data_IF_476008600025
#
_entry.id   IF_476008600025
#
_cell.length_a   1.000
_cell.length_b   1.000
_cell.length_c   1.000
_cell.angle_alpha   90.00
_cell.angle_beta   90.00
_cell.angle_gamma   90.00
#
_symmetry.space_group_name_H-M   'P 1'
#
loop_
_entity.id
_entity.type
_entity.pdbx_description
1 polymer ?
#
# COMPACT_ATOMS: atom_id res chain seq x y z
N UNK A 1 -26.43 -19.42 -11.21
CA UNK A 1 -26.80 -18.48 -11.71
C UNK A 1 -25.27 -17.56 -11.22
N UNK A 2 -24.86 -17.24 -10.82
CA UNK A 2 -23.28 -17.09 -10.73
C UNK A 2 -22.67 -16.72 -11.80
N UNK A 3 -22.27 -18.49 -12.28
CA UNK A 3 -21.63 -19.21 -13.15
C UNK A 3 -22.64 -18.58 -14.65
N UNK A 4 -23.36 -17.85 -14.94
CA UNK A 4 -23.36 -17.34 -16.21
C UNK A 4 -23.89 -15.29 -15.92
N UNK A 5 -23.61 -14.93 -14.81
CA UNK A 5 -23.11 -13.56 -14.66
C UNK A 5 -22.37 -13.24 -15.10
N UNK A 6 -21.01 -14.43 -14.08
CA UNK A 6 -19.19 -13.50 -13.92
C UNK A 6 -19.08 -13.21 -15.33
N UNK A 7 -19.32 -14.31 -16.63
CA UNK A 7 -18.32 -14.20 -18.06
C UNK A 7 -19.30 -12.55 -18.19
N UNK A 8 -20.33 -12.08 -17.88
CA UNK A 8 -21.11 -11.40 -18.89
C UNK A 8 -20.30 -9.83 -18.09
N UNK A 9 -19.57 -9.91 -16.96
CA UNK A 9 -19.17 -8.76 -16.70
C UNK A 9 -17.61 -8.52 -16.89
N UNK A 10 -17.18 -9.30 -17.83
CA UNK A 10 -15.90 -9.29 -18.34
C UNK A 10 -16.10 -8.87 -19.87
N UNK A 11 -17.10 -9.01 -20.76
CA UNK A 11 -17.79 -9.29 -21.55
C UNK A 11 -17.63 -7.63 -22.50
N UNK A 12 -16.61 -7.14 -23.52
CA UNK A 12 -16.34 -5.66 -24.02
C UNK A 12 -17.07 -5.19 -24.68
N UNK A 13 -18.51 -6.02 -25.12
CA UNK A 13 -19.41 -5.66 -25.71
C UNK A 13 -20.47 -4.87 -24.62
N UNK A 14 -20.66 -5.09 -23.10
CA UNK A 14 -21.72 -4.48 -22.49
C UNK A 14 -21.37 -3.16 -22.14
N UNK A 15 -22.17 -2.08 -22.53
CA UNK A 15 -22.36 -0.62 -21.95
C UNK A 15 -21.93 -0.41 -20.78
N UNK A 16 -21.26 0.86 -20.29
CA UNK A 16 -20.78 0.84 -19.08
C UNK A 16 -22.08 0.96 -17.54
N UNK A 17 -23.38 1.81 -18.34
CA UNK A 17 -24.77 1.41 -17.87
C UNK A 17 -24.90 -0.10 -17.86
N UNK A 18 -24.88 -0.96 -18.32
CA UNK A 18 -25.51 -2.49 -18.35
C UNK A 18 -24.43 -3.20 -17.61
N UNK A 19 -22.79 -2.17 -17.56
CA UNK A 19 -21.97 -3.24 -16.52
C UNK A 19 -22.15 -3.39 -14.90
N UNK A 20 -22.77 -1.60 -14.72
CA UNK A 20 -23.17 -1.06 -13.62
C UNK A 20 -24.74 -1.94 -12.72
N UNK A 21 -25.36 -2.40 -13.75
CA UNK A 21 -26.75 -2.83 -13.12
C UNK A 21 -26.29 -4.83 -12.84
N UNK A 22 -25.10 -4.90 -13.76
CA UNK A 22 -24.47 -6.32 -13.42
C UNK A 22 -23.86 -6.10 -11.90
N UNK A 23 -23.16 -5.67 -11.72
CA UNK A 23 -22.52 -5.20 -10.45
C UNK A 23 -23.31 -5.21 -9.82
N UNK A 24 -24.60 -4.30 -9.63
CA UNK A 24 -25.53 -4.70 -8.44
C UNK A 24 -26.53 -5.52 -8.32
N UNK A 25 -26.40 -6.37 -9.70
CA UNK A 25 -27.18 -7.79 -9.59
C UNK A 25 -26.29 -8.69 -8.44
N UNK A 26 -25.08 -8.57 -8.86
CA UNK A 26 -24.10 -9.46 -8.24
C UNK A 26 -23.62 -9.52 -6.54
N UNK A 27 -23.83 -7.95 -6.17
CA UNK A 27 -23.97 -7.43 -5.57
C UNK A 27 -25.08 -8.02 -4.15
N UNK A 28 -26.57 -8.17 -5.10
CA UNK A 28 -27.44 -8.54 -4.51
C UNK A 28 -27.68 -9.55 -4.41
N UNK A 29 -26.53 -10.54 -5.02
CA UNK A 29 -26.91 -12.09 -4.96
C UNK A 29 -25.94 -13.06 -4.06
N UNK A 30 -24.90 -11.73 -3.45
CA UNK A 30 -23.50 -12.12 -2.18
C UNK A 30 -24.45 -12.12 -1.23
N UNK A 31 -25.23 -10.98 -1.05
CA UNK A 31 -25.60 -10.69 -0.10
C UNK A 31 -26.93 -11.87 0.22
N UNK A 32 -27.61 -12.24 -0.34
CA UNK A 32 -28.31 -13.36 -0.45
C UNK A 32 -28.00 -14.89 -0.35
N UNK A 33 -26.87 -15.08 -0.70
CA UNK A 33 -26.51 -16.14 -0.45
C UNK A 33 -25.29 -16.35 0.59
N UNK A 34 -24.63 -15.34 1.54
CA UNK A 34 -24.02 -15.17 2.55
C UNK A 34 -22.94 -16.40 2.39
N UNK A 35 -22.53 -17.44 3.35
CA UNK A 35 -21.90 -17.95 3.67
C UNK A 35 -21.87 -19.02 2.36
N UNK A 36 -22.86 -19.32 1.58
CA UNK A 36 -22.94 -20.06 -0.03
C UNK A 36 -22.65 -19.78 -0.66
N UNK A 37 -21.90 -18.71 -0.78
CA UNK A 37 -20.73 -18.05 -1.75
C UNK A 37 -19.56 -18.62 -1.63
N UNK A 38 -19.04 -19.39 -0.65
CA UNK A 38 -17.48 -19.73 -0.57
C UNK A 38 -17.36 -20.42 -1.44
N UNK A 39 -17.90 -21.76 -2.30
CA UNK A 39 -17.42 -22.75 -3.39
C UNK A 39 -17.23 -21.74 -4.62
N UNK A 40 -17.54 -20.18 -4.58
CA UNK A 40 -17.32 -19.30 -5.58
C UNK A 40 -16.44 -18.32 -5.40
N UNK A 41 -15.95 -18.16 -4.56
CA UNK A 41 -15.18 -17.08 -4.14
C UNK A 41 -13.96 -17.18 -5.07
N UNK A 42 -13.15 -18.00 -5.74
CA UNK A 42 -11.95 -17.87 -6.44
C UNK A 42 -12.74 -17.36 -7.83
N UNK A 43 -13.75 -17.97 -8.19
CA UNK A 43 -14.21 -17.75 -9.62
C UNK A 43 -14.74 -16.20 -9.47
N UNK A 44 -15.01 -15.39 -8.29
CA UNK A 44 -15.44 -14.10 -8.39
C UNK A 44 -14.07 -13.43 -8.31
N UNK A 45 -13.50 -13.88 -7.61
CA UNK A 45 -11.80 -13.37 -7.70
C UNK A 45 -11.35 -13.11 -9.00
N UNK A 46 -11.20 -13.74 -9.83
CA UNK A 46 -10.95 -14.07 -10.73
C UNK A 46 -10.85 -12.80 -11.69
N UNK A 47 -12.63 -12.88 -11.83
CA UNK A 47 -13.03 -11.78 -12.39
C UNK A 47 -13.21 -10.35 -11.63
N UNK A 48 -13.43 -10.32 -10.72
CA UNK A 48 -12.93 -8.84 -10.29
C UNK A 48 -12.02 -8.32 -9.81
N UNK A 49 -11.07 -9.06 -9.42
CA UNK A 49 -9.82 -8.58 -9.09
C UNK A 49 -9.42 -7.66 -10.08
N UNK A 50 -8.82 -7.67 -11.71
CA UNK A 50 -8.79 -6.81 -12.78
C UNK A 50 -9.46 -5.31 -12.58
N UNK A 51 -10.53 -5.51 -12.20
CA UNK A 51 -11.16 -4.28 -11.82
C UNK A 51 -10.61 -3.10 -10.88
N UNK A 52 -10.31 -3.54 -9.74
CA UNK A 52 -9.55 -3.14 -9.17
C UNK A 52 -8.37 -2.06 -9.17
N UNK A 53 -7.87 -2.55 -10.41
CA UNK A 53 -6.33 -1.92 -10.48
C UNK A 53 -6.62 -1.13 -11.87
N UNK A 54 -7.90 -1.62 -12.18
CA UNK A 54 -8.19 -0.35 -14.43
C UNK A 54 -8.07 0.66 -14.08
N UNK A 55 -7.54 1.40 -15.31
CA UNK A 55 -7.95 2.76 -15.39
C UNK A 55 -8.86 3.88 -15.34
N UNK A 56 -10.51 2.84 -15.05
CA UNK A 56 -11.29 3.47 -15.00
C UNK A 56 -11.76 3.77 -13.58
N UNK A 57 -12.14 5.32 -12.78
CA UNK A 57 -12.39 5.02 -11.82
C UNK A 57 -13.60 4.27 -11.01
N UNK A 58 -14.53 4.18 -11.94
CA UNK A 58 -15.89 3.88 -11.58
C UNK A 58 -15.84 2.05 -11.97
N UNK A 59 -15.11 1.69 -12.45
CA UNK A 59 -14.95 0.36 -12.68
C UNK A 59 -13.98 -0.51 -11.48
N UNK A 60 -13.41 0.75 -10.89
CA UNK A 60 -12.30 0.37 -9.42
C UNK A 60 -13.38 0.69 -8.01
N UNK A 61 -13.92 1.43 -8.13
CA UNK A 61 -15.18 1.58 -6.93
C UNK A 61 -16.33 0.56 -6.63
N UNK A 62 -16.71 -0.10 -8.04
CA UNK A 62 -17.49 -1.49 -8.81
C UNK A 62 -16.70 -2.50 -8.31
N UNK A 63 -15.69 -2.82 -8.35
CA UNK A 63 -14.75 -4.15 -7.59
C UNK A 63 -14.50 -4.27 -6.95
N UNK A 64 -14.24 -2.90 -5.68
CA UNK A 64 -13.82 -2.99 -4.66
C UNK A 64 -15.20 -3.06 -3.67
N UNK A 65 -16.68 -2.50 -3.94
CA UNK A 65 -17.85 -2.94 -3.65
C UNK A 65 -18.08 -4.82 -3.69
N UNK A 66 -18.07 -5.11 -4.95
CA UNK A 66 -18.08 -6.78 -4.95
C UNK A 66 -16.99 -7.47 -3.90
N UNK A 67 -15.54 -6.88 -3.95
CA UNK A 67 -14.81 -8.14 -3.13
C UNK A 67 -15.35 -7.59 -1.70
N UNK A 68 -16.09 -6.38 -0.95
CA UNK A 68 -15.70 -5.89 0.24
C UNK A 68 -17.13 -7.22 0.59
N UNK A 69 -18.07 -7.16 -0.29
CA UNK A 69 -19.14 -7.49 -0.37
C UNK A 69 -19.10 -9.12 0.51
N UNK A 70 -18.18 -9.49 -0.90
CA UNK A 70 -17.63 -11.20 -0.82
C UNK A 70 -16.93 -11.76 0.08
N UNK A 71 -15.77 -10.62 0.92
CA UNK A 71 -15.15 -10.70 1.82
C UNK A 71 -16.29 -10.76 3.28
N UNK A 72 -17.32 -10.07 3.45
CA UNK A 72 -18.05 -10.33 4.47
C UNK A 72 -18.81 -11.27 4.68
N UNK A 73 -19.51 -12.01 3.11
CA UNK A 73 -19.94 -13.04 3.33
C UNK A 73 -19.06 -14.84 3.01
N UNK A 74 -18.02 -14.75 2.87
CA UNK A 74 -17.17 -15.24 2.65
C UNK A 74 -16.50 -15.72 3.90
N UNK A 75 -15.92 -14.85 4.61
CA UNK A 75 -15.08 -15.11 5.77
C UNK A 75 -13.20 -14.84 5.41
N UNK A 76 -13.21 -14.27 5.90
CA UNK A 76 -11.49 -13.81 6.29
C UNK A 76 -10.53 -15.07 5.59
N UNK A 77 -10.95 -16.39 6.27
CA UNK A 77 -10.05 -17.82 5.83
C UNK A 77 -10.47 -18.00 4.46
N UNK A 78 -11.48 -17.83 3.85
CA UNK A 78 -11.98 -18.49 2.65
C UNK A 78 -11.02 -17.41 1.35
N UNK A 79 -11.19 -15.88 1.60
CA UNK A 79 -10.35 -14.71 1.23
C UNK A 79 -9.14 -15.07 1.06
N UNK A 80 -8.32 -15.38 2.23
CA UNK A 80 -6.84 -15.36 2.01
C UNK A 80 -6.66 -17.29 1.59
N UNK A 81 -7.20 -18.11 1.84
CA UNK A 81 -7.36 -19.53 0.70
C UNK A 81 -7.21 -19.21 -0.85
N UNK A 82 -7.88 -18.30 -1.49
CA UNK A 82 -8.37 -18.11 -2.32
C UNK A 82 -7.53 -17.35 -3.72
N UNK A 83 -6.83 -16.48 -2.63
CA UNK A 83 -5.63 -15.60 -3.14
C UNK A 83 -4.59 -16.04 -2.91
N UNK A 84 -3.99 -17.04 -2.28
CA UNK A 84 -2.91 -17.32 -0.78
C UNK A 84 -1.26 -18.03 -2.61
N UNK A 85 -2.27 -18.32 -3.67
CA UNK A 85 -1.17 -18.56 -4.70
C UNK A 85 -0.74 -17.68 -5.67
N UNK A 86 -1.39 -16.33 -5.47
CA UNK A 86 -1.08 -15.53 -6.62
C UNK A 86 -0.29 -14.61 -5.79
N UNK A 87 -0.13 -14.28 -4.11
CA UNK A 87 0.65 -13.64 -3.66
C UNK A 87 2.44 -13.49 -4.29
N UNK A 88 3.36 -14.91 -4.66
CA UNK A 88 4.07 -15.20 -5.46
C UNK A 88 4.07 -15.52 -6.85
N UNK A 89 3.04 -14.79 -7.76
CA UNK A 89 2.79 -15.32 -9.25
C UNK A 89 4.09 -14.62 -10.01
N UNK A 90 4.59 -14.84 -10.83
CA UNK A 90 5.58 -14.42 -11.34
C UNK A 90 5.07 -12.92 -12.43
N UNK A 91 3.76 -13.34 -12.83
CA UNK A 91 3.11 -12.13 -13.13
C UNK A 91 2.80 -10.94 -12.46
N UNK A 92 3.33 -10.16 -12.81
CA UNK A 92 3.48 -8.37 -11.58
C UNK A 92 1.47 -7.71 -11.34
N UNK A 93 1.44 -8.30 -12.86
CA UNK A 93 -0.08 -8.00 -12.76
C UNK A 93 -1.43 -8.34 -11.67
N UNK A 94 -0.66 -9.81 -11.62
CA UNK A 94 -1.41 -10.93 -10.82
C UNK A 94 -1.05 -10.03 -9.43
N UNK A 95 0.05 -10.16 -9.15
CA UNK A 95 0.31 -9.72 -7.94
C UNK A 95 -0.30 -8.38 -7.19
N UNK A 96 -0.57 -7.76 -8.32
CA UNK A 96 -1.17 -5.97 -8.39
C UNK A 96 -2.75 -6.11 -7.59
N UNK A 97 -3.18 -7.12 -8.85
CA UNK A 97 -4.61 -7.28 -8.75
C UNK A 97 -4.86 -7.64 -6.85
N UNK A 98 -4.03 -8.75 -6.81
CA UNK A 98 -4.33 -9.42 -5.11
C UNK A 98 -3.91 -8.77 -4.39
N UNK A 99 -2.62 -8.01 -4.52
CA UNK A 99 -2.66 -6.61 -3.08
C UNK A 99 -3.61 -5.70 -2.91
N UNK A 100 -4.22 -5.44 -4.42
CA UNK A 100 -5.23 -4.60 -4.13
C UNK A 100 -6.98 -5.49 -3.48
N UNK A 101 -6.84 -6.47 -3.71
CA UNK A 101 -7.98 -7.04 -3.11
C UNK A 101 -7.90 -7.46 -1.93
N UNK A 102 -6.68 -7.63 -1.40
CA UNK A 102 -6.34 -8.04 0.40
C UNK A 102 -6.31 -6.64 1.03
N UNK A 103 -5.91 -5.56 0.35
CA UNK A 103 -6.46 -4.22 0.82
C UNK A 103 -7.85 -3.80 1.28
N UNK A 104 -8.76 -4.06 0.07
CA UNK A 104 -10.31 -3.96 0.18
C UNK A 104 -10.75 -5.31 1.26
N UNK A 105 -10.54 -6.67 1.42
CA UNK A 105 -10.56 -7.18 2.50
C UNK A 105 -10.17 -6.39 4.01
N UNK A 106 -8.77 -6.13 4.11
CA UNK A 106 -8.47 -5.38 5.34
C UNK A 106 -9.65 -4.24 5.63
N UNK A 107 -10.17 -3.68 4.71
CA UNK A 107 -10.99 -2.52 4.82
C UNK A 107 -12.28 -2.84 5.21
N UNK A 108 -12.48 -4.33 4.87
CA UNK A 108 -14.14 -4.60 4.85
C UNK A 108 -14.04 -6.00 6.37
N UNK A 109 -13.13 -6.32 6.64
CA UNK A 109 -13.14 -7.08 7.97
C UNK A 109 -12.21 -6.41 9.03
N UNK A 110 -11.58 -5.45 9.05
CA UNK A 110 -10.61 -4.84 9.83
C UNK A 110 -9.47 -5.15 9.62
N UNK A 111 -8.46 -4.25 10.22
CA UNK A 111 -7.17 -4.55 10.13
C UNK A 111 -6.72 -5.40 11.07
N UNK A 112 -6.86 -5.28 12.25
CA UNK A 112 -6.57 -6.68 13.37
C UNK A 112 -6.68 -7.82 12.76
N UNK A 113 -7.91 -8.09 12.00
CA UNK A 113 -8.14 -9.83 11.41
C UNK A 113 -6.82 -9.75 10.40
N UNK A 114 -6.42 -9.26 9.71
CA UNK A 114 -5.32 -9.41 8.92
C UNK A 114 -3.77 -9.62 9.29
N UNK A 115 -3.81 -8.76 10.54
CA UNK A 115 -2.44 -8.28 11.10
C UNK A 115 -1.63 -9.89 11.12
N UNK A 116 -1.81 -11.03 11.86
CA UNK A 116 -1.73 -12.23 11.53
C UNK A 116 -0.80 -12.46 10.58
N UNK A 117 -1.80 -12.64 9.14
CA UNK A 117 -1.13 -12.92 7.86
C UNK A 117 -0.74 -12.17 7.41
N UNK A 118 -0.23 -10.89 7.39
CA UNK A 118 0.48 -9.72 6.57
C UNK A 118 1.96 -9.93 7.66
N UNK A 119 2.04 -10.57 8.67
CA UNK A 119 3.23 -10.66 9.14
C UNK A 119 3.72 -12.06 8.82
N UNK A 120 2.89 -12.65 8.91
CA UNK A 120 3.62 -14.05 7.91
C UNK A 120 4.11 -14.24 6.34
N UNK A 121 3.54 -13.27 5.65
CA UNK A 121 3.56 -13.19 4.45
C UNK A 121 4.74 -11.75 4.25
N UNK A 122 4.68 -10.80 4.85
CA UNK A 122 6.00 -9.57 5.00
C UNK A 122 7.32 -10.78 4.95
N UNK A 123 7.25 -11.50 6.17
CA UNK A 123 8.45 -12.06 6.67
C UNK A 123 8.85 -13.75 5.93
N UNK A 124 8.09 -13.62 4.70
CA UNK A 124 8.50 -15.19 4.03
C UNK A 124 9.79 -15.43 3.59
N UNK A 125 10.56 -16.39 4.14
CA UNK A 125 11.67 -17.12 4.12
C UNK A 125 11.56 -17.76 2.42
N UNK A 126 10.52 -18.35 2.16
CA UNK A 126 10.70 -18.84 0.94
C UNK A 126 10.41 -18.17 -0.61
N UNK A 127 9.71 -17.11 -0.60
CA UNK A 127 9.65 -16.12 -1.52
C UNK A 127 10.03 -14.78 -1.55
N UNK A 128 10.81 -14.10 -2.30
CA UNK A 128 11.08 -12.95 -2.07
C UNK A 128 9.77 -11.95 -2.77
N UNK A 129 9.35 -12.56 -3.47
CA UNK A 129 7.72 -12.09 -4.27
C UNK A 129 6.52 -12.00 -3.06
N UNK A 130 6.70 -13.19 -2.84
CA UNK A 130 5.32 -12.99 -1.54
C UNK A 130 5.89 -11.66 -0.69
N UNK A 131 6.73 -11.51 0.00
CA UNK A 131 7.63 -10.80 0.45
C UNK A 131 6.89 -9.20 0.41
N UNK A 132 7.63 -8.92 -0.83
CA UNK A 132 7.22 -8.11 -1.70
C UNK A 132 5.63 -7.47 -1.84
N UNK A 133 5.13 -8.48 -2.25
CA UNK A 133 3.46 -8.29 -2.54
C UNK A 133 2.66 -7.97 -0.93
N UNK A 134 3.54 -8.72 -0.08
CA UNK A 134 3.28 -8.34 1.23
C UNK A 134 3.19 -7.24 1.72
N UNK A 135 4.00 -6.85 1.73
CA UNK A 135 4.46 -4.83 1.60
C UNK A 135 3.45 -3.87 0.81
N UNK A 136 3.50 -4.94 -0.24
CA UNK A 136 2.81 -3.63 -1.09
C UNK A 136 1.47 -4.12 -0.60
N UNK A 137 0.53 -4.73 0.48
CA UNK A 137 -0.29 -5.49 0.89
C UNK A 137 -0.74 -4.07 2.19
N UNK A 138 0.02 -3.77 2.08
CA UNK A 138 0.27 -2.82 3.38
C UNK A 138 0.13 -1.82 2.72
N UNK A 139 1.14 -1.38 1.72
CA UNK A 139 1.34 0.32 1.39
C UNK A 139 -0.52 0.32 0.60
N UNK A 140 -1.14 -0.36 -0.22
CA UNK A 140 -2.39 0.00 -0.14
C UNK A 140 -3.43 -0.12 0.41
N UNK A 141 -3.16 -0.76 1.82
CA UNK A 141 -4.32 -0.60 2.91
C UNK A 141 -4.17 0.96 3.06
N UNK A 142 -2.66 1.19 3.87
CA UNK A 142 -3.26 2.68 3.90
C UNK A 142 -3.30 3.85 2.61
N UNK A 143 -3.38 3.62 1.86
CA UNK A 143 -3.57 4.35 0.52
C UNK A 143 -4.88 4.22 0.65
N UNK A 144 -5.65 3.17 0.58
CA UNK A 144 -7.01 3.47 0.80
C UNK A 144 -7.36 3.89 1.96
N UNK A 145 -7.58 3.31 3.00
CA UNK A 145 -8.07 3.72 4.40
C UNK A 145 -7.59 5.07 4.60
N UNK A 146 -6.68 5.77 4.59
CA UNK A 146 -6.37 7.00 5.12
C UNK A 146 -5.97 6.88 6.74
N UNK A 147 -6.23 7.91 7.12
CA UNK A 147 -6.07 7.99 8.72
C UNK A 147 -6.94 7.40 9.68
N UNK A 148 -7.74 6.35 8.83
CA UNK A 148 -8.40 5.16 9.71
C UNK A 148 -6.90 4.06 9.86
N UNK A 149 -6.16 4.42 9.93
CA UNK A 149 -5.02 2.97 9.52
C UNK A 149 -3.86 4.00 11.34
N UNK A 150 -4.15 4.54 11.92
CA UNK A 150 -4.06 5.07 12.77
C UNK A 150 -3.47 4.61 14.16
N UNK A 151 -5.12 3.63 14.48
CA UNK A 151 -4.75 2.73 15.66
C UNK A 151 -4.30 1.59 15.60
N UNK A 152 -4.08 1.54 14.22
CA UNK A 152 -3.07 0.01 13.77
C UNK A 152 -1.78 0.79 13.25
N UNK A 153 -1.37 1.18 13.33
CA UNK A 153 -0.15 1.92 12.97
C UNK A 153 1.01 1.35 13.15
N UNK A 154 1.40 1.00 14.51
CA UNK A 154 2.20 0.54 15.24
C UNK A 154 2.80 -1.05 14.53
N UNK A 155 1.64 -1.89 14.26
CA UNK A 155 0.98 -3.15 13.56
C UNK A 155 1.86 -3.26 12.33
N UNK A 156 1.51 -2.58 11.73
CA UNK A 156 1.53 -2.62 10.32
C UNK A 156 2.65 -1.97 9.96
N UNK A 157 3.57 -1.20 10.40
CA UNK A 157 5.00 -0.98 10.45
C UNK A 157 5.80 -1.68 11.06
N UNK A 158 5.24 -2.45 12.00
CA UNK A 158 6.03 -3.62 12.44
C UNK A 158 5.82 -4.55 11.43
N UNK A 159 5.19 -4.98 10.63
CA UNK A 159 4.98 -5.79 9.74
C UNK A 159 5.89 -5.87 8.57
N UNK A 160 5.88 -4.81 8.41
CA UNK A 160 7.13 -4.26 7.20
C UNK A 160 8.50 -4.07 7.68
N UNK A 161 9.01 -3.24 8.58
CA UNK A 161 9.91 -3.03 9.01
C UNK A 161 11.19 -3.88 8.54
N UNK A 162 11.54 -5.44 8.78
CA UNK A 162 12.26 -6.13 8.29
C UNK A 162 12.83 -5.80 6.33
N UNK A 163 11.86 -5.02 5.79
CA UNK A 163 11.84 -5.59 4.10
C UNK A 163 13.22 -4.37 3.96
N UNK A 164 13.38 -2.75 5.03
CA UNK A 164 14.07 -2.29 4.88
C UNK A 164 15.91 -2.69 4.74
N UNK A 165 16.10 -3.84 5.03
CA UNK A 165 17.77 -4.18 5.30
C UNK A 165 17.24 -5.26 4.36
N UNK A 166 16.27 -5.78 3.23
CA UNK A 166 16.15 -7.38 2.58
C UNK A 166 17.65 -7.17 1.38
N UNK A 167 17.26 -8.60 1.72
CA UNK A 167 18.22 -8.76 0.53
C UNK A 167 17.78 -7.94 -0.99
N UNK A 168 16.91 -8.50 -1.34
CA UNK A 168 16.19 -8.10 -2.75
C UNK A 168 15.98 -6.45 -2.74
N UNK A 169 16.34 -5.58 -3.58
CA UNK A 169 16.62 -4.59 -3.88
C UNK A 169 14.96 -3.97 -3.68
N UNK A 170 14.12 -4.54 -4.64
CA UNK A 170 13.05 -4.49 -4.99
C UNK A 170 11.88 -4.33 -3.74
N UNK A 171 12.19 -5.67 -2.96
CA UNK A 171 11.32 -5.15 -1.58
C UNK A 171 11.64 -4.06 -0.44
N UNK A 172 13.61 -3.56 -0.40
CA UNK A 172 13.58 -2.46 0.30
C UNK A 172 13.07 -1.27 -0.38
N UNK A 173 12.94 -0.83 -2.14
CA UNK A 173 12.08 -0.11 -2.49
C UNK A 173 10.34 -0.17 -2.45
N UNK A 174 9.90 -1.29 -2.12
CA UNK A 174 8.60 -1.32 -1.82
C UNK A 174 7.98 -1.18 -0.29
N UNK A 175 9.13 -1.10 0.40
CA UNK A 175 8.79 -1.21 2.11
C UNK A 175 9.23 0.89 2.19
N UNK A 176 10.11 1.08 1.67
CA UNK A 176 10.33 2.51 1.76
C UNK A 176 8.94 3.00 1.00
N UNK A 177 8.28 2.88 -0.13
CA UNK A 177 7.20 3.11 -0.57
C UNK A 177 6.18 2.57 0.22
N UNK A 178 5.58 1.91 1.75
CA UNK A 178 4.74 1.54 2.04
C UNK A 178 5.08 2.41 3.43
N UNK A 179 6.34 2.67 3.95
CA UNK A 179 6.26 3.56 5.06
C UNK A 179 6.37 4.75 4.68
N UNK A 180 6.25 5.55 3.63
CA UNK A 180 5.77 6.72 3.40
C UNK A 180 4.56 6.64 3.36
N UNK A 181 3.81 5.68 2.76
CA UNK A 181 2.22 5.61 2.42
C UNK A 181 1.55 5.70 3.92
N UNK A 182 2.25 4.60 4.71
CA UNK A 182 1.95 5.02 6.00
C UNK A 182 1.65 6.37 6.70
N UNK A 183 3.30 6.83 6.46
CA UNK A 183 3.44 7.90 7.74
C UNK A 183 2.64 9.26 6.84
N UNK A 184 2.17 9.22 5.48
CA UNK A 184 1.23 9.92 4.79
C UNK A 184 -0.17 10.07 5.33
N UNK A 185 -0.19 8.54 5.58
CA UNK A 185 -2.25 8.67 6.16
C UNK A 185 -2.01 8.63 7.34
N UNK A 186 -0.57 9.02 8.04
CA UNK A 186 -1.22 9.08 9.68
C UNK A 186 -0.87 10.28 10.02
N UNK A 187 -0.24 11.11 9.05
CA UNK A 187 -0.31 12.81 9.24
C UNK A 187 -1.59 13.22 9.74
N UNK A 188 -0.76 14.37 11.19
CA UNK A 188 0.32 15.02 11.69
C UNK A 188 0.42 13.70 13.03
N UNK A 189 0.20 12.62 13.18
CA UNK A 189 0.63 11.79 14.44
C UNK A 189 0.95 10.49 14.21
N UNK A 190 1.82 10.10 15.09
CA UNK A 190 1.89 8.67 15.27
C UNK A 190 3.34 8.12 15.01
N UNK A 191 4.19 9.25 15.59
CA UNK A 191 5.75 9.12 15.13
C UNK A 191 6.71 7.81 15.80
N UNK A 192 6.00 7.43 17.06
CA UNK A 192 6.42 7.15 18.11
C UNK A 192 6.33 5.34 17.45
N UNK A 193 5.41 4.95 16.31
CA UNK A 193 5.59 3.71 15.75
C UNK A 193 6.38 3.69 14.81
N UNK A 194 7.13 4.71 13.84
CA UNK A 194 8.53 4.82 13.51
C UNK A 194 8.98 4.71 13.94
N UNK A 195 9.89 4.69 15.42
CA UNK A 195 11.06 4.74 15.81
C UNK A 195 11.92 3.40 15.43
N UNK A 196 11.23 2.04 15.64
CA UNK A 196 12.08 0.61 14.88
C UNK A 196 12.20 0.86 13.50
N UNK A 197 11.86 1.93 12.52
CA UNK A 197 12.59 1.71 11.45
C UNK A 197 13.14 3.08 11.21
N UNK A 198 13.63 4.25 11.67
CA UNK A 198 14.32 5.48 11.61
C UNK A 198 15.69 5.07 11.36
N UNK A 199 16.56 4.36 12.14
CA UNK A 199 17.73 4.67 12.42
C UNK A 199 18.03 3.58 11.04
N UNK A 200 17.64 1.87 10.67
CA UNK A 200 17.73 1.89 9.56
C UNK A 200 17.27 2.43 8.21
N UNK A 201 16.34 3.34 8.58
CA UNK A 201 15.85 3.98 6.88
C UNK A 201 16.90 5.31 6.44
N UNK A 202 16.93 6.09 7.96
CA UNK A 202 18.38 6.98 7.66
C UNK A 202 20.26 6.70 6.93
N UNK A 203 20.09 5.08 7.73
CA UNK A 203 21.72 4.40 6.96
C UNK A 203 21.14 4.19 5.82
N UNK A 204 20.05 3.69 5.31
CA UNK A 204 19.85 3.24 3.85
C UNK A 204 19.82 4.92 2.83
N UNK A 205 19.51 5.56 3.56
CA UNK A 205 19.35 6.59 2.81
C UNK A 205 21.21 7.19 2.01
N UNK A 206 21.99 7.30 2.99
CA UNK A 206 23.41 7.33 2.41
C UNK A 206 24.09 6.28 1.65
N UNK A 207 23.44 5.54 1.56
CA UNK A 207 24.24 4.46 0.64
C UNK A 207 23.06 4.13 -0.35
N UNK A 208 22.27 4.00 -0.33
CA UNK A 208 20.99 3.74 -1.45
C UNK A 208 21.64 4.84 -3.04
N UNK A 209 20.74 4.59 -4.10
CA UNK A 209 21.13 5.46 -5.27
C UNK A 209 19.75 4.97 -6.30
N UNK A 210 19.60 6.20 -7.11
CA UNK A 210 18.83 5.46 -8.23
C UNK A 210 16.75 5.45 -7.31
N UNK A 211 16.27 4.78 -8.27
CA UNK A 211 15.26 4.78 -7.65
C UNK A 211 14.87 4.11 -6.38
N UNK A 212 15.84 2.99 -5.68
CA UNK A 212 15.68 2.79 -4.45
C UNK A 212 15.98 3.86 -3.23
N UNK A 213 16.74 4.84 -3.65
CA UNK A 213 16.98 5.81 -2.67
C UNK A 213 15.93 7.27 -3.14
N UNK A 214 15.39 7.38 -4.49
CA UNK A 214 14.12 7.82 -4.24
C UNK A 214 12.67 7.74 -3.40
N UNK A 215 12.51 6.10 -3.32
CA UNK A 215 11.52 6.01 -2.40
C UNK A 215 12.14 5.84 -0.83
N UNK A 216 13.61 6.05 -0.52
CA UNK A 216 13.61 6.42 0.65
C UNK A 216 13.68 7.38 0.98
N UNK A 217 14.30 7.80 0.45
CA UNK A 217 13.77 10.13 0.54
C UNK A 217 12.48 10.24 0.40
N UNK A 218 11.45 9.14 -0.68
CA UNK A 218 9.54 9.84 -0.27
C UNK A 218 9.59 9.31 0.79
N UNK A 219 10.06 8.42 1.66
CA UNK A 219 9.87 7.91 3.37
C UNK A 219 10.15 8.99 4.47
N UNK A 220 11.00 9.57 4.34
CA UNK A 220 11.94 10.31 5.25
C UNK A 220 11.23 11.65 4.81
N UNK A 221 10.90 12.00 3.83
CA UNK A 221 9.74 13.45 3.45
C UNK A 221 8.53 13.43 4.30
N UNK A 222 8.10 12.06 4.46
CA UNK A 222 6.26 12.02 4.97
C UNK A 222 6.65 11.74 6.50
N UNK A 223 7.86 10.95 6.57
CA UNK A 223 8.19 10.89 8.42
C UNK A 223 8.62 12.07 9.09
N UNK A 224 9.65 12.83 8.35
CA UNK A 224 10.00 14.05 9.04
C UNK A 224 8.95 14.95 9.85
N UNK A 225 7.66 15.23 8.73
CA UNK A 225 6.85 16.19 9.42
C UNK A 225 5.66 15.53 10.75
N UNK A 226 5.99 14.32 10.56
CA UNK A 226 5.27 13.52 12.20
C UNK A 226 6.26 13.94 13.36
N UNK A 227 7.22 14.57 13.33
CA UNK A 227 8.30 14.90 14.31
C UNK A 227 8.14 16.28 14.95
N UNK A 228 8.85 16.12 16.12
CA UNK A 228 8.84 17.38 16.90
C UNK A 228 9.50 18.22 16.53
N UNK A 229 9.90 19.71 16.61
CA UNK A 229 11.01 20.40 15.64
C UNK A 229 12.44 20.00 16.24
N UNK A 230 12.73 20.01 17.43
CA UNK A 230 14.16 19.48 17.64
C UNK A 230 14.43 18.06 17.34
N UNK A 231 13.43 17.29 17.37
CA UNK A 231 14.07 15.82 16.40
C UNK A 231 14.11 15.98 14.99
N UNK A 232 12.85 17.20 14.18
CA UNK A 232 13.07 16.64 12.99
C UNK A 232 13.85 17.72 12.38
N UNK A 233 14.91 18.81 13.07
CA UNK A 233 16.44 19.40 12.70
C UNK A 233 16.82 18.63 12.88
N UNK A 234 17.02 17.59 14.02
CA UNK A 234 18.28 16.50 13.35
C UNK A 234 18.48 15.64 12.30
N UNK A 235 17.37 15.37 12.15
CA UNK A 235 17.61 14.58 10.64
C UNK A 235 17.09 15.56 9.71
N UNK A 236 16.87 16.42 9.39
CA UNK A 236 16.92 16.90 8.21
C UNK A 236 17.92 17.75 7.81
N UNK A 237 19.61 17.95 9.06
CA UNK A 237 20.56 18.46 9.05
C UNK A 237 21.06 16.67 8.27
N UNK A 238 21.40 15.99 8.70
CA UNK A 238 21.72 14.59 8.05
C UNK A 238 21.21 14.34 6.78
N UNK A 239 19.93 14.95 6.64
CA UNK A 239 19.59 14.40 5.22
C UNK A 239 19.92 15.45 4.10
N UNK A 240 19.98 16.68 4.26
CA UNK A 240 19.58 17.81 3.72
C UNK A 240 21.34 17.83 2.48
N UNK A 241 22.74 17.64 2.97
CA UNK A 241 23.11 17.12 2.12
C UNK A 241 23.27 15.94 1.09
N UNK A 242 22.25 14.96 1.05
CA UNK A 242 22.23 14.15 0.28
C UNK A 242 20.84 14.81 -1.00
N UNK A 243 20.40 15.21 -0.08
CA UNK A 243 19.33 16.19 -0.90
C UNK A 243 19.64 17.29 -1.74
N UNK A 244 20.55 18.13 -1.71
CA UNK A 244 21.64 18.59 -2.27
C UNK A 244 22.23 18.33 -3.40
N UNK A 245 22.79 17.33 -3.09
CA UNK A 245 23.87 16.22 -4.19
C UNK A 245 22.58 15.86 -5.04
N UNK A 246 21.08 14.96 -4.87
CA UNK A 246 20.57 14.42 -5.65
C UNK A 246 19.74 15.31 -6.72
N UNK A 247 19.68 16.79 -6.61
CA UNK A 247 19.42 17.67 -7.03
C UNK A 247 19.92 18.17 -8.17
N UNK A 248 21.09 18.04 -7.98
CA UNK A 248 21.94 18.32 -9.24
C UNK A 248 22.03 17.14 -10.03
N UNK A 249 21.76 16.11 -10.10
CA UNK A 249 21.50 15.17 -10.96
C UNK A 249 20.51 15.37 -12.17
N UNK A 250 20.64 14.40 -13.21
CA UNK A 250 19.81 14.97 -14.81
C UNK A 250 18.66 14.15 -14.53
N UNK A 251 18.43 13.30 -13.49
CA UNK A 251 17.36 12.66 -13.39
C UNK A 251 15.61 13.46 -12.62
N UNK A 252 15.38 13.59 -13.76
CA UNK A 252 13.51 14.82 -13.76
C UNK A 252 13.17 14.05 -12.52
N UNK A 253 12.84 12.82 -12.52
CA UNK A 253 11.90 11.92 -11.64
C UNK A 253 12.71 12.48 -9.79
N UNK A 254 14.18 12.18 -9.91
CA UNK A 254 14.24 12.14 -8.31
C UNK A 254 14.60 14.03 -8.27
N UNK A 255 14.56 14.78 -9.04
CA UNK A 255 14.66 15.97 -8.54
C UNK A 255 13.45 16.80 -8.41
N UNK A 256 12.33 16.08 -8.78
CA UNK A 256 11.08 16.32 -8.26
C UNK A 256 10.40 16.02 -6.79
N UNK A 257 10.94 14.13 -6.76
CA UNK A 257 11.19 14.06 -4.85
C UNK A 257 12.37 14.72 -4.25
N UNK A 258 13.20 15.07 -4.37
CA UNK A 258 13.75 16.13 -3.51
C UNK A 258 13.17 17.52 -3.07
N UNK A 259 12.61 18.22 -4.51
CA UNK A 259 12.02 18.86 -3.93
C UNK A 259 10.35 19.40 -3.26
N UNK A 260 10.04 17.76 -3.29
CA UNK A 260 8.76 17.75 -2.25
C UNK A 260 8.90 17.38 -1.34
N UNK A 261 10.57 16.44 -0.78
CA UNK A 261 11.14 15.90 0.51
C UNK A 261 11.60 17.81 0.89
N UNK A 262 12.25 18.52 0.67
CA UNK A 262 12.59 20.04 0.93
C UNK A 262 11.07 20.80 1.37
N UNK A 263 10.18 21.02 1.05
CA UNK A 263 9.03 21.66 0.72
C UNK A 263 8.62 20.73 1.87
N UNK A 264 8.58 19.64 2.45
CA UNK A 264 7.92 18.82 3.70
C UNK A 264 9.02 19.39 5.17
N UNK A 265 10.08 19.30 4.45
CA UNK A 265 11.04 20.02 5.88
C UNK A 265 10.86 21.66 6.17
N UNK A 266 10.61 22.09 5.09
CA UNK A 266 10.39 23.60 5.46
C UNK A 266 8.88 23.61 6.07
N UNK A 267 7.84 22.73 5.84
CA UNK A 267 6.63 23.13 6.57
C UNK A 267 7.01 22.67 7.76
N UNK A 268 7.33 21.79 8.52
CA UNK A 268 7.66 21.38 9.85
C UNK A 268 8.02 22.50 10.63
N UNK A 269 7.49 22.68 11.23
CA UNK A 269 7.55 24.16 12.04
C UNK A 269 9.17 24.30 12.96
N UNK A 270 8.94 25.67 12.66
CA UNK A 270 10.56 26.22 13.41
C UNK A 270 11.84 26.10 11.98
N UNK A 271 11.83 25.21 11.32
CA UNK A 271 12.38 25.52 10.33
C UNK A 271 12.53 26.36 9.19
N UNK A 272 11.35 26.66 8.81
CA UNK A 272 10.90 27.68 8.12
C UNK A 272 11.50 28.82 8.41
N UNK A 273 11.75 29.46 9.44
CA UNK A 273 12.34 30.70 9.96
C UNK A 273 14.15 30.92 9.47
N UNK A 274 14.60 29.57 9.88
CA UNK A 274 16.26 29.61 9.80
C UNK A 274 16.72 29.74 8.21
N UNK A 275 15.48 28.98 7.09
CA UNK A 275 16.14 28.49 5.57
C UNK A 275 15.99 29.91 4.90
N UNK A 276 15.05 30.97 5.40
CA UNK A 276 14.81 32.35 4.68
C UNK A 276 16.04 33.18 4.62
N UNK A 277 16.99 32.96 5.67
CA UNK A 277 17.88 34.06 5.83
C UNK A 277 19.70 33.42 5.22
N UNK A 278 19.22 32.36 4.25
CA UNK A 278 20.48 32.25 3.56
C UNK A 278 19.97 32.08 2.18
#
# INVERSE_FOLDING_TARGET
>A
MIYRILPLLVSTELEDQERHLLVKVVNRVLFKLDSLVRPFVHKILVVVEPMLIDADYYARVEGREVVSNLAKAAGLAYMISSMREDLDSQDEYVRNATAAAFSVVASALGIPAMIPFLKAVCRSKKSWLARHTGIKIVKRIAELMGCAVLPHLRHLVECVKDGITDEQPKVRTITALALAALAEASFPYGIESFDCVLAPLWSSVKVLRGKSLAAALKAVGFIIPLMDETRASQYIDDVMYILVREFSTPDEEMRKIVIKVVKQCVQTDGIASEVRLE
#
